data_IF_995057154993
#
_entry.id   IF_995057154993
#
_cell.length_a   1.000
_cell.length_b   1.000
_cell.length_c   1.000
_cell.angle_alpha   90.00
_cell.angle_beta   90.00
_cell.angle_gamma   90.00
#
_symmetry.space_group_name_H-M   'P 1'
#
loop_
_entity.id
_entity.type
_entity.pdbx_description
1 polymer ?
#
# COMPACT_ATOMS: atom_id res chain seq x y z
N UNK A 1 -24.48 38.70 1.88
CA UNK A 1 -24.37 37.62 1.33
C UNK A 1 -23.96 36.10 1.48
N UNK A 2 -25.14 35.30 1.53
CA UNK A 2 -25.07 33.77 2.25
C UNK A 2 -24.55 33.34 1.10
N UNK A 3 -23.32 32.62 0.75
CA UNK A 3 -22.79 31.84 -0.56
C UNK A 3 -23.69 30.96 -0.05
N UNK A 4 -24.55 30.48 -0.91
CA UNK A 4 -25.01 29.34 -0.94
C UNK A 4 -24.58 28.31 -1.83
N UNK A 5 -23.50 26.96 -0.99
CA UNK A 5 -23.11 26.18 -1.79
C UNK A 5 -24.05 25.29 -1.99
N UNK A 6 -24.91 25.25 -3.22
CA UNK A 6 -25.80 24.11 -3.81
C UNK A 6 -24.74 22.59 -3.62
N UNK A 7 -25.24 21.85 -3.00
CA UNK A 7 -24.80 20.41 -2.92
C UNK A 7 -24.85 20.07 -4.88
N UNK A 8 -23.01 19.83 -4.72
CA UNK A 8 -22.84 18.90 -6.18
C UNK A 8 -24.09 17.78 -6.52
N UNK A 9 -24.41 18.52 -7.84
CA UNK A 9 -25.42 17.08 -8.12
C UNK A 9 -24.21 15.93 -8.16
N UNK A 10 -24.99 14.31 -7.80
CA UNK A 10 -24.56 13.05 -7.34
C UNK A 10 -23.28 13.25 -9.04
N UNK A 11 -24.03 12.90 -10.15
CA UNK A 11 -24.53 12.84 -11.74
C UNK A 11 -22.68 13.84 -11.91
N UNK A 12 -22.89 15.31 -11.55
CA UNK A 12 -21.37 15.72 -11.83
C UNK A 12 -20.57 16.39 -11.22
N UNK A 13 -20.60 15.41 -9.39
CA UNK A 13 -19.23 15.06 -9.05
C UNK A 13 -18.90 13.64 -9.37
N UNK A 14 -19.31 12.84 -9.67
CA UNK A 14 -19.45 11.78 -10.13
C UNK A 14 -18.17 11.72 -11.42
N UNK A 15 -19.20 12.37 -12.41
CA UNK A 15 -18.12 12.96 -13.59
C UNK A 15 -17.24 13.51 -13.89
N UNK A 16 -16.74 14.98 -12.45
CA UNK A 16 -15.41 15.09 -12.35
C UNK A 16 -14.77 14.45 -11.82
N UNK A 17 -15.16 13.60 -10.56
CA UNK A 17 -13.60 12.34 -10.00
C UNK A 17 -13.08 11.83 -11.42
N UNK A 18 -14.20 11.39 -12.49
CA UNK A 18 -14.14 10.28 -13.79
C UNK A 18 -12.42 11.25 -14.25
N UNK A 19 -13.26 12.21 -15.14
CA UNK A 19 -12.92 12.92 -15.53
C UNK A 19 -11.36 13.78 -15.15
N UNK A 20 -11.17 14.18 -14.28
CA UNK A 20 -10.09 14.73 -13.65
C UNK A 20 -8.75 13.34 -13.02
N UNK A 21 -9.28 12.55 -12.08
CA UNK A 21 -8.19 11.48 -11.56
C UNK A 21 -8.54 10.27 -12.61
N UNK A 22 -9.20 9.73 -13.68
CA UNK A 22 -8.72 8.98 -14.70
C UNK A 22 -9.36 7.59 -13.93
N UNK A 23 -9.64 7.87 -12.54
CA UNK A 23 -10.66 6.49 -11.71
C UNK A 23 -12.18 5.96 -12.80
N UNK A 24 -11.89 4.98 -12.39
CA UNK A 24 -13.43 3.94 -12.87
C UNK A 24 -14.73 4.46 -11.97
N UNK A 25 -15.76 4.44 -12.78
CA UNK A 25 -17.43 4.77 -12.49
C UNK A 25 -17.76 4.22 -11.00
N UNK A 26 -17.01 2.85 -11.38
CA UNK A 26 -17.18 2.01 -9.62
C UNK A 26 -16.65 3.29 -8.65
N UNK A 27 -15.60 3.27 -8.91
CA UNK A 27 -14.72 3.91 -7.76
C UNK A 27 -15.10 5.22 -7.04
N UNK A 28 -15.51 5.87 -8.39
CA UNK A 28 -16.19 7.10 -8.17
C UNK A 28 -17.82 7.34 -7.47
N UNK A 29 -18.32 6.65 -8.20
CA UNK A 29 -19.54 6.03 -7.22
C UNK A 29 -19.41 5.95 -5.64
N UNK A 30 -18.79 5.05 -5.67
CA UNK A 30 -18.20 4.23 -4.11
C UNK A 30 -17.84 5.50 -3.15
N UNK A 31 -16.52 6.41 -3.83
CA UNK A 31 -16.20 7.34 -2.92
C UNK A 31 -17.64 8.44 -2.73
N UNK A 32 -18.16 8.91 -3.53
CA UNK A 32 -19.65 9.63 -3.37
C UNK A 32 -20.31 9.33 -2.11
N UNK A 33 -20.61 7.96 -2.25
CA UNK A 33 -21.84 7.15 -1.91
C UNK A 33 -21.36 7.38 -0.06
N UNK A 34 -19.85 7.09 -0.29
CA UNK A 34 -19.32 7.13 1.42
C UNK A 34 -18.36 8.54 1.64
N UNK A 35 -19.21 9.47 1.25
CA UNK A 35 -18.76 10.93 1.12
C UNK A 35 -17.48 11.43 1.31
N UNK A 36 -16.62 10.42 0.65
CA UNK A 36 -15.33 10.48 0.45
C UNK A 36 -14.40 10.77 -0.19
N UNK A 37 -15.19 11.51 -1.46
CA UNK A 37 -15.00 12.40 -2.52
C UNK A 37 -14.09 13.23 -2.60
N UNK A 38 -14.53 14.48 -1.07
CA UNK A 38 -13.16 15.24 -1.09
C UNK A 38 -12.13 15.01 -0.56
N UNK A 39 -11.87 14.28 0.98
CA UNK A 39 -10.58 13.68 0.83
C UNK A 39 -9.57 12.96 0.04
N UNK A 40 -10.53 12.08 -0.83
CA UNK A 40 -10.11 12.10 -1.87
C UNK A 40 -9.16 12.93 -2.97
N UNK A 41 -10.16 13.86 -2.91
CA UNK A 41 -9.32 15.10 -4.18
C UNK A 41 -8.34 15.51 -3.13
N UNK A 42 -8.71 15.63 -2.14
CA UNK A 42 -7.38 16.53 -1.35
C UNK A 42 -5.80 15.33 -1.56
N UNK A 43 -5.95 14.43 -1.25
CA UNK A 43 -4.86 13.25 -1.34
C UNK A 43 -4.52 13.46 -2.15
N UNK A 44 -5.26 13.02 -3.63
CA UNK A 44 -4.49 12.67 -5.06
C UNK A 44 -3.93 14.16 -5.54
N UNK A 45 -4.49 15.60 -5.39
CA UNK A 45 -3.74 16.47 -5.54
C UNK A 45 -2.66 16.95 -5.36
N UNK A 46 -2.66 16.67 -3.22
CA UNK A 46 -1.33 16.76 -2.54
C UNK A 46 -0.27 15.73 -3.17
N UNK A 47 -1.00 13.89 -3.21
CA UNK A 47 0.32 13.12 -3.30
C UNK A 47 0.56 12.62 -5.17
N UNK A 48 0.39 13.25 -6.48
CA UNK A 48 0.11 12.84 -7.48
C UNK A 48 1.26 11.90 -7.82
N UNK A 49 2.48 11.45 -6.72
CA UNK A 49 3.21 10.07 -7.67
C UNK A 49 2.26 9.37 -7.01
N UNK A 50 1.12 9.11 -6.33
CA UNK A 50 0.39 7.90 -5.68
C UNK A 50 -0.73 7.97 -6.96
N UNK A 51 -0.94 6.58 -7.63
CA UNK A 51 -1.70 6.65 -8.33
C UNK A 51 -3.33 6.84 -7.90
N UNK A 52 -4.58 8.04 -8.67
CA UNK A 52 -5.60 7.98 -7.65
C UNK A 52 -6.64 6.89 -7.86
N UNK A 53 -6.46 5.46 -8.85
CA UNK A 53 -7.19 4.51 -8.38
C UNK A 53 -7.10 4.03 -7.56
N UNK A 54 -5.69 3.55 -6.47
CA UNK A 54 -4.66 2.88 -5.76
C UNK A 54 -5.28 3.72 -4.54
N UNK A 55 -5.43 4.99 -4.32
CA UNK A 55 -6.24 5.98 -3.16
C UNK A 55 -7.56 5.87 -3.30
N UNK A 56 -8.24 5.84 -4.38
CA UNK A 56 -9.64 5.24 -4.32
C UNK A 56 -9.85 3.99 -3.48
N UNK A 57 -9.25 2.94 -3.71
CA UNK A 57 -10.10 1.83 -3.51
C UNK A 57 -9.39 1.60 -2.08
N UNK A 58 -7.76 2.29 -1.59
CA UNK A 58 -7.83 2.38 -0.10
C UNK A 58 -9.30 3.25 1.06
N UNK A 59 -9.80 4.23 -0.11
CA UNK A 59 -10.82 4.93 0.81
C UNK A 59 -12.15 3.92 0.62
N UNK A 60 -12.13 3.39 -0.11
CA UNK A 60 -13.25 2.47 -0.49
C UNK A 60 -13.30 1.12 -0.10
N UNK A 61 -13.08 0.10 -0.50
CA UNK A 61 -12.82 -1.37 -0.77
C UNK A 61 -12.39 -1.91 0.36
N UNK A 62 -10.97 -0.74 0.76
CA UNK A 62 -10.27 -1.59 1.74
C UNK A 62 -10.79 -1.26 3.04
N UNK A 63 -11.07 -0.27 3.43
CA UNK A 63 -11.83 0.30 4.39
C UNK A 63 -13.22 -0.32 4.36
N UNK A 64 -14.12 -1.14 3.32
CA UNK A 64 -15.01 -1.77 3.65
C UNK A 64 -14.76 -3.32 3.86
N UNK A 65 -13.63 -3.65 3.59
CA UNK A 65 -12.65 -5.19 3.85
C UNK A 65 -12.65 -4.93 5.42
N UNK A 66 -11.77 -4.05 5.90
CA UNK A 66 -11.82 -3.85 7.32
C UNK A 66 -13.00 -4.03 8.25
N UNK A 67 -13.87 -3.30 8.20
CA UNK A 67 -15.27 -2.93 8.50
C UNK A 67 -15.57 -4.00 8.58
N UNK A 68 -16.11 -5.41 7.72
CA UNK A 68 -16.36 -6.47 7.31
C UNK A 68 -15.45 -7.23 8.29
N UNK A 69 -14.19 -6.98 8.91
CA UNK A 69 -13.60 -7.70 9.83
C UNK A 69 -13.75 -7.13 11.30
N UNK A 70 -14.61 -6.28 11.60
CA UNK A 70 -14.92 -6.14 12.47
C UNK A 70 -14.24 -4.91 13.48
N UNK A 71 -13.37 -4.11 12.34
CA UNK A 71 -12.36 -2.71 12.61
C UNK A 71 -12.92 -1.77 12.70
N UNK A 72 -13.00 -1.18 13.83
CA UNK A 72 -13.75 0.06 13.95
C UNK A 72 -13.15 1.44 13.23
N UNK A 73 -13.29 0.98 11.46
CA UNK A 73 -12.94 2.20 10.67
C UNK A 73 -13.29 3.52 11.02
N UNK A 74 -14.49 3.78 11.65
CA UNK A 74 -15.44 5.17 12.06
C UNK A 74 -14.35 5.83 13.19
N UNK A 75 -13.39 5.41 13.91
CA UNK A 75 -12.73 5.76 14.31
C UNK A 75 -11.90 6.49 14.26
N UNK A 76 -11.36 6.26 12.58
CA UNK A 76 -9.87 7.17 11.96
C UNK A 76 -10.57 8.16 11.51
N UNK A 77 -10.03 9.26 11.51
CA UNK A 77 -10.13 10.97 11.27
C UNK A 77 -9.73 10.87 9.99
N UNK A 78 -9.89 11.76 9.12
CA UNK A 78 -9.49 12.48 7.40
C UNK A 78 -8.05 12.63 7.45
N UNK A 79 -7.51 13.10 8.30
CA UNK A 79 -6.37 13.82 8.99
C UNK A 79 -5.29 12.50 9.20
N UNK A 80 -6.21 11.11 9.45
CA UNK A 80 -5.11 9.94 9.58
C UNK A 80 -4.76 9.13 8.52
N UNK A 81 -5.60 9.86 7.23
CA UNK A 81 -5.42 9.06 6.23
C UNK A 81 -4.67 9.80 5.03
N UNK A 82 -4.85 11.63 5.49
CA UNK A 82 -3.60 12.30 4.72
C UNK A 82 -2.44 11.59 5.18
N UNK A 83 -1.66 11.57 6.13
CA UNK A 83 -0.93 11.03 7.10
C UNK A 83 0.29 10.00 6.39
N UNK A 84 -1.29 8.87 6.35
CA UNK A 84 -0.51 7.91 5.32
C UNK A 84 -0.67 7.88 4.46
N UNK A 85 -0.97 8.46 3.57
CA UNK A 85 -0.41 8.89 1.95
C UNK A 85 0.61 9.47 2.47
N UNK A 86 1.05 10.43 3.28
CA UNK A 86 2.26 11.17 3.07
C UNK A 86 3.44 10.52 3.21
N UNK A 87 3.19 10.15 4.17
CA UNK A 87 3.82 8.55 4.41
C UNK A 87 4.48 7.87 3.39
N UNK A 88 3.70 7.29 2.89
CA UNK A 88 3.63 6.32 1.82
C UNK A 88 4.44 7.44 0.37
N UNK A 89 3.75 8.70 -0.10
CA UNK A 89 4.57 9.58 -0.93
C UNK A 89 5.92 9.32 -0.46
N UNK A 90 6.41 9.33 0.84
CA UNK A 90 8.13 9.89 1.13
C UNK A 90 8.65 8.33 1.11
N UNK A 91 7.63 7.31 1.08
CA UNK A 91 8.84 6.07 0.69
C UNK A 91 8.93 5.54 2.31
N UNK A 92 7.92 5.89 3.27
CA UNK A 92 8.29 5.19 4.42
C UNK A 92 7.42 4.00 5.14
N UNK A 93 6.15 4.09 4.32
CA UNK A 93 4.96 2.88 4.45
C UNK A 93 5.44 2.66 3.18
N UNK A 94 5.03 1.27 3.22
CA UNK A 94 4.87 0.19 2.33
C UNK A 94 3.28 0.72 1.60
N UNK A 95 3.05 0.18 0.34
CA UNK A 95 1.49 0.10 -0.14
C UNK A 95 0.73 -0.94 0.31
N UNK A 96 1.32 -2.04 0.75
CA UNK A 96 0.98 -3.37 1.40
C UNK A 96 0.52 -3.39 2.62
N UNK A 97 1.16 -2.07 3.02
CA UNK A 97 1.11 -2.43 5.27
C UNK A 97 -0.02 -1.75 5.01
N UNK A 98 -0.19 -0.42 4.27
CA UNK A 98 -1.80 0.09 4.73
C UNK A 98 -2.61 -0.65 5.44
N UNK A 99 -3.82 -1.63 5.06
CA UNK A 99 -4.45 -1.54 5.56
C UNK A 99 -4.16 -2.55 7.15
N UNK A 100 -3.09 -3.33 7.68
CA UNK A 100 -2.68 -3.14 8.59
C UNK A 100 -2.36 -2.26 9.44
N UNK A 101 -1.81 -1.31 8.88
CA UNK A 101 -1.84 0.04 9.88
C UNK A 101 -3.14 0.86 9.92
N UNK A 102 -3.93 0.60 9.36
CA UNK A 102 -5.13 1.23 9.24
C UNK A 102 -6.06 0.57 10.20
N UNK A 103 -6.00 -0.80 10.23
CA UNK A 103 -6.62 -1.53 11.64
C UNK A 103 -6.04 -1.36 12.73
N UNK A 104 -4.33 -1.51 12.79
CA UNK A 104 -3.66 -1.38 14.17
C UNK A 104 -4.41 0.04 14.94
N UNK A 105 -3.99 1.48 14.06
CA UNK A 105 -4.68 2.52 14.49
C UNK A 105 -6.28 3.34 15.34
N UNK A 106 -7.42 2.14 14.18
CA UNK A 106 -8.70 2.19 14.55
C UNK A 106 -8.44 1.41 15.92
N UNK A 107 -7.87 -0.14 15.71
CA UNK A 107 -8.34 -0.81 17.27
C UNK A 107 -7.37 0.17 18.57
N UNK A 108 -6.04 0.88 18.14
CA UNK A 108 -5.58 1.66 19.47
C UNK A 108 -5.18 2.84 18.90
N UNK A 109 -6.13 4.02 19.56
CA UNK A 109 -5.91 5.37 19.47
C UNK A 109 -4.80 5.49 20.26
N UNK A 110 -4.31 5.11 20.69
CA UNK A 110 -2.56 5.42 21.70
C UNK A 110 -1.63 4.92 20.91
N UNK A 111 -1.28 4.52 20.24
CA UNK A 111 -0.49 4.39 18.87
C UNK A 111 -0.39 5.49 17.80
N UNK A 112 0.39 6.18 17.65
CA UNK A 112 0.53 6.74 16.59
C UNK A 112 1.14 6.49 15.11
N UNK A 113 0.65 6.86 14.32
CA UNK A 113 1.27 6.50 12.62
C UNK A 113 2.84 6.20 13.07
N UNK A 114 3.16 7.33 13.45
CA UNK A 114 4.89 7.46 13.31
C UNK A 114 5.69 6.26 13.94
N UNK A 115 5.22 5.79 15.64
CA UNK A 115 5.30 4.99 16.45
C UNK A 115 5.14 3.29 15.30
N UNK A 116 4.05 3.04 14.52
CA UNK A 116 3.78 2.04 13.55
C UNK A 116 5.01 1.94 12.56
N UNK A 117 4.79 3.16 12.08
CA UNK A 117 5.98 3.31 10.88
C UNK A 117 7.48 3.11 11.03
N UNK A 118 7.62 3.54 12.39
CA UNK A 118 9.15 3.55 12.75
C UNK A 118 9.36 1.95 12.85
N UNK A 119 8.29 1.06 14.19
CA UNK A 119 8.90 -0.16 14.07
C UNK A 119 8.79 -1.13 13.16
N UNK A 120 7.77 -0.41 11.71
CA UNK A 120 7.61 -1.68 10.36
C UNK A 120 8.66 -1.29 9.29
N UNK A 121 9.79 0.22 9.65
CA UNK A 121 10.61 0.62 8.83
C UNK A 121 11.84 -0.49 8.64
N UNK A 122 12.02 -1.28 7.52
CA UNK A 122 13.00 -1.91 7.02
C UNK A 122 14.16 -1.44 5.98
N UNK A 123 15.49 -1.53 6.03
CA UNK A 123 16.40 -0.92 5.67
C UNK A 123 16.57 -1.60 3.84
N UNK A 124 17.32 -1.67 2.62
CA UNK A 124 17.46 -2.27 1.81
C UNK A 124 18.92 -3.62 2.46
N UNK A 125 19.58 -3.43 3.56
CA UNK A 125 20.51 -4.19 4.08
C UNK A 125 19.76 -5.12 4.53
N UNK A 126 18.98 -4.83 5.48
CA UNK A 126 17.88 -6.06 6.22
C UNK A 126 17.28 -6.71 5.24
N UNK A 127 16.64 -6.04 4.49
CA UNK A 127 15.92 -6.68 3.27
C UNK A 127 17.00 -8.42 2.54
N UNK A 128 18.22 -7.70 1.82
CA UNK A 128 19.27 -7.90 1.47
C UNK A 128 19.78 -9.59 2.38
N UNK A 129 19.74 -9.51 3.67
CA UNK A 129 20.37 -10.66 4.89
C UNK A 129 18.97 -11.42 4.68
N UNK A 130 17.79 -10.81 4.68
CA UNK A 130 16.53 -11.74 4.56
C UNK A 130 16.53 -12.92 3.39
N UNK A 131 16.53 -12.19 2.31
CA UNK A 131 16.92 -12.65 0.84
C UNK A 131 18.07 -13.85 0.71
N UNK A 132 19.54 -13.14 1.49
CA UNK A 132 20.41 -14.19 1.45
C UNK A 132 20.25 -15.86 2.07
N UNK A 133 19.34 -15.37 3.56
CA UNK A 133 19.16 -16.45 4.43
C UNK A 133 18.08 -17.44 3.46
N UNK A 134 17.22 -16.88 2.78
CA UNK A 134 15.91 -17.65 2.16
C UNK A 134 16.89 -18.46 1.02
N UNK A 135 17.45 -17.67 0.55
CA UNK A 135 18.41 -18.45 -0.73
C UNK A 135 19.35 -19.69 0.00
N UNK A 136 20.00 -19.35 0.72
CA UNK A 136 20.74 -20.68 1.35
C UNK A 136 19.95 -21.40 2.08
N UNK A 137 18.46 -21.75 2.61
CA UNK A 137 17.15 -22.41 2.75
C UNK A 137 17.14 -23.22 1.83
N UNK A 138 16.86 -22.29 0.69
CA UNK A 138 16.35 -23.16 -0.67
C UNK A 138 17.42 -23.47 -1.52
N UNK A 139 18.73 -23.30 -1.24
CA UNK A 139 19.81 -23.77 -2.14
C UNK A 139 19.22 -24.75 -3.40
N UNK A 140 19.00 -26.13 -3.07
CA UNK A 140 18.36 -27.14 -3.89
C UNK A 140 17.79 -27.07 -4.57
N UNK A 141 16.11 -26.16 -4.32
CA UNK A 141 15.04 -26.08 -5.20
C UNK A 141 15.09 -24.47 -6.39
N UNK A 142 16.13 -24.16 -5.97
CA UNK A 142 17.12 -22.64 -6.68
C UNK A 142 17.59 -23.34 -7.70
N UNK A 143 18.46 -24.26 -7.03
CA UNK A 143 19.84 -24.65 -8.47
C UNK A 143 18.83 -25.56 -9.05
N UNK A 144 18.02 -26.24 -9.27
CA UNK A 144 17.38 -27.39 -9.94
C UNK A 144 15.91 -26.26 -10.68
N UNK A 145 15.83 -25.68 -10.46
CA UNK A 145 14.69 -24.52 -11.31
C UNK A 145 15.00 -23.28 -11.86
N UNK A 146 16.37 -22.99 -11.42
CA UNK A 146 17.22 -21.73 -11.64
C UNK A 146 16.29 -21.13 -11.92
N UNK A 147 16.19 -19.72 -12.84
CA UNK A 147 15.34 -18.50 -13.01
C UNK A 147 14.01 -18.59 -12.67
N UNK A 148 13.09 -20.09 -13.36
CA UNK A 148 12.20 -19.89 -12.54
C UNK A 148 11.76 -20.09 -11.48
N UNK A 149 12.75 -20.18 -10.25
CA UNK A 149 12.60 -20.19 -8.76
C UNK A 149 12.36 -18.90 -8.52
N UNK A 150 12.24 -18.27 -9.24
CA UNK A 150 12.08 -16.71 -8.48
C UNK A 150 10.77 -16.23 -7.94
N UNK A 151 9.38 -16.53 -8.46
CA UNK A 151 8.09 -16.80 -7.80
C UNK A 151 8.11 -17.17 -6.69
N UNK A 152 8.56 -18.53 -6.32
CA UNK A 152 8.83 -19.26 -4.89
C UNK A 152 9.71 -18.06 -4.10
N UNK A 153 11.11 -18.20 -4.62
CA UNK A 153 12.20 -17.03 -3.44
C UNK A 153 10.89 -15.97 -3.18
N UNK A 154 10.44 -15.05 -4.08
CA UNK A 154 9.67 -13.97 -3.87
C UNK A 154 8.53 -14.23 -2.76
N UNK A 155 7.80 -15.67 -3.02
CA UNK A 155 6.60 -15.58 -2.37
C UNK A 155 7.42 -15.98 -0.42
N UNK A 156 8.47 -16.71 -0.32
CA UNK A 156 9.14 -16.54 0.64
C UNK A 156 9.61 -15.64 1.64
N UNK A 157 9.92 -14.66 0.45
CA UNK A 157 10.78 -13.30 1.11
C UNK A 157 9.50 -12.02 1.50
N UNK A 158 8.48 -12.38 0.35
CA UNK A 158 7.66 -11.45 1.02
C UNK A 158 6.86 -11.78 2.30
N UNK A 159 6.67 -13.38 2.54
CA UNK A 159 6.45 -13.36 3.86
C UNK A 159 6.75 -13.11 5.39
N UNK A 160 7.95 -13.18 4.78
CA UNK A 160 9.18 -12.74 6.05
C UNK A 160 9.31 -10.97 6.11
N UNK A 161 9.06 -10.66 5.17
CA UNK A 161 8.45 -9.24 4.91
C UNK A 161 7.51 -8.52 5.45
N UNK A 162 6.48 -8.86 5.26
CA UNK A 162 5.40 -8.32 5.84
C UNK A 162 4.75 -7.11 5.12
N UNK A 163 5.31 -7.07 4.36
CA UNK A 163 5.08 -5.34 3.94
C UNK A 163 5.90 -4.16 4.27
N UNK A 164 6.82 -4.65 4.88
CA UNK A 164 7.89 -3.93 5.98
C UNK A 164 8.23 -3.02 4.93
N UNK A 165 8.70 -3.52 3.66
CA UNK A 165 8.99 -2.76 2.62
C UNK A 165 7.98 -2.60 0.99
N UNK A 166 8.64 -1.42 0.39
CA UNK A 166 7.58 -1.76 -0.91
C UNK A 166 8.14 -3.00 -2.01
N UNK A 167 7.06 -3.79 -1.94
CA UNK A 167 6.84 -5.08 -3.26
C UNK A 167 7.61 -4.64 -3.98
N UNK A 168 8.26 -3.25 -4.76
CA UNK A 168 8.88 -3.49 -6.32
C UNK A 168 10.30 -3.46 -6.04
N UNK A 169 10.60 -2.64 -4.61
CA UNK A 169 12.06 -2.97 -4.02
C UNK A 169 12.23 -4.28 -3.62
N UNK A 170 11.12 -5.24 -3.02
CA UNK A 170 11.59 -6.52 -2.74
C UNK A 170 12.01 -6.90 -4.00
N UNK A 171 11.05 -7.18 -5.29
CA UNK A 171 10.98 -7.35 -6.25
C UNK A 171 12.31 -7.76 -6.82
N UNK A 172 12.75 -6.17 -7.37
CA UNK A 172 13.88 -5.76 -7.65
C UNK A 172 15.09 -6.11 -7.33
N UNK A 173 15.30 -6.41 -5.77
CA UNK A 173 16.44 -7.33 -4.79
C UNK A 173 16.13 -8.47 -5.02
N UNK A 174 15.63 -8.87 -5.04
CA UNK A 174 15.27 -10.64 -5.07
C UNK A 174 15.72 -10.84 -6.43
N UNK A 175 15.55 -10.61 -7.69
CA UNK A 175 15.50 -11.12 -8.71
C UNK A 175 17.08 -10.84 -8.99
N UNK A 176 17.45 -9.45 -8.30
CA UNK A 176 19.49 -9.54 -8.48
C UNK A 176 19.97 -10.53 -7.41
N UNK A 177 19.78 -10.95 -6.52
CA UNK A 177 20.05 -11.74 -5.88
C UNK A 177 20.15 -13.03 -6.45
N UNK A 178 19.25 -13.80 -6.97
CA UNK A 178 18.91 -14.68 -7.96
C UNK A 178 19.31 -15.21 -8.60
N UNK A 179 19.91 -13.93 -9.69
CA UNK A 179 20.92 -14.51 -10.32
C UNK A 179 21.99 -14.30 -10.21
N UNK A 180 22.93 -13.37 -9.26
CA UNK A 180 24.26 -13.58 -8.67
C UNK A 180 24.23 -15.18 -8.33
N UNK A 181 23.68 -15.00 -7.10
CA UNK A 181 23.55 -16.75 -6.74
C UNK A 181 23.75 -17.89 -8.10
N UNK A 182 22.82 -17.82 -9.01
CA UNK A 182 22.78 -18.88 -10.21
C UNK A 182 24.17 -18.50 -11.16
N UNK A 183 24.69 -17.73 -11.27
CA UNK A 183 26.27 -17.03 -11.60
C UNK A 183 27.38 -17.57 -11.07
N UNK A 184 26.86 -17.69 -9.88
CA UNK A 184 28.46 -18.40 -8.63
C UNK A 184 28.11 -19.80 -8.91
N UNK A 185 27.00 -20.55 -8.98
CA UNK A 185 26.55 -22.15 -9.00
C UNK A 185 27.27 -22.53 -9.98
N UNK A 186 27.34 -21.19 -11.18
CA UNK A 186 27.44 -22.56 -12.58
C UNK A 186 28.97 -22.35 -13.01
N UNK A 187 29.84 -21.31 -12.14
CA UNK A 187 31.32 -21.98 -12.02
C UNK A 187 32.18 -22.63 -11.08
#
# INVERSE_FOLDING_TARGET
KVSQTHPEYPEDTIARLIDTYGISQELAELLFDSWRFKLFEEIASNYPKISPSFIATTLTSTLTALKREGIPIEKLEDRTFIEIFAYLNEGRLAKEAIPEVLAELALDKTVSLEEIVSERYMTVEQLDKIIDAKIAELQREISERGERAYGMLMGRVMAEVRGRIDGAVVSKRVKKKLSEFLQKTQK
#
